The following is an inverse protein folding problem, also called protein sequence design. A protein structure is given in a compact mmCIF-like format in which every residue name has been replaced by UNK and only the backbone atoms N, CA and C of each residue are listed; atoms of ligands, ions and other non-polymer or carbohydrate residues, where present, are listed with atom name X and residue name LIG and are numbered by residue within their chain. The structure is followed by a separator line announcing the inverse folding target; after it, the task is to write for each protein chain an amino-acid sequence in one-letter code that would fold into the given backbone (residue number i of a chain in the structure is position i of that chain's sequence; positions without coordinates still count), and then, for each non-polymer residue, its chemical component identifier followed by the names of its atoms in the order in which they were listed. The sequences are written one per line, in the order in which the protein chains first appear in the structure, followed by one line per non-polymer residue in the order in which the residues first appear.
data_IF_210193197816
#
_entry.id   IF_210193197816
#
_cell.length_a   1.000
_cell.length_b   1.000
_cell.length_c   1.000
_cell.angle_alpha   90.00
_cell.angle_beta   90.00
_cell.angle_gamma   90.00
#
_symmetry.space_group_name_H-M   'P 1'
#
loop_
_entity.id
_entity.type
_entity.pdbx_description
1 polymer ?
#
# COMPACT_ATOMS: atom_id res chain seq x y z
N UNK A 1 -10.72 -16.75 12.21
CA UNK A 1 -11.29 -15.23 11.96
C UNK A 1 -10.22 -14.06 11.49
N UNK A 2 -10.40 -13.71 10.07
CA UNK A 2 -8.79 -13.54 9.27
C UNK A 2 -8.28 -12.17 10.81
N UNK A 3 -6.97 -12.06 10.41
CA UNK A 3 -6.12 -10.79 10.98
C UNK A 3 -6.07 -9.94 10.40
N UNK A 4 -4.87 -10.28 9.07
CA UNK A 4 -4.35 -9.31 8.89
C UNK A 4 -4.74 -10.24 6.93
N UNK A 5 -4.52 -9.03 5.87
CA UNK A 5 -4.59 -9.17 5.07
C UNK A 5 -3.09 -8.41 4.02
N UNK A 6 -2.59 -9.46 3.16
CA UNK A 6 -1.33 -8.70 2.78
C UNK A 6 -1.52 -8.72 1.06
N UNK A 7 -0.92 -7.49 0.07
CA UNK A 7 -0.83 -7.48 -1.30
C UNK A 7 0.56 -7.20 -1.49
N UNK A 8 1.06 -8.45 -2.58
CA UNK A 8 2.54 -8.02 -3.14
C UNK A 8 2.39 -8.16 -4.74
N UNK A 9 2.74 -7.37 -5.62
CA UNK A 9 2.92 -7.30 -6.80
C UNK A 9 3.08 -8.77 -7.58
N UNK A 10 2.76 -9.38 -8.21
CA UNK A 10 2.99 -10.93 -9.05
C UNK A 10 4.36 -10.99 -9.68
N UNK A 11 4.84 -9.87 -10.09
CA UNK A 11 6.01 -9.81 -11.00
C UNK A 11 7.16 -9.75 -10.00
N UNK A 12 7.30 -9.49 -8.86
CA UNK A 12 8.33 -9.12 -8.10
C UNK A 12 9.26 -10.26 -7.85
N UNK A 13 10.56 -10.06 -8.35
CA UNK A 13 11.81 -11.03 -8.71
C UNK A 13 12.05 -11.05 -7.43
N UNK A 14 12.44 -9.98 -6.16
CA UNK A 14 13.17 -9.91 -5.13
C UNK A 14 12.15 -9.97 -3.65
N UNK A 15 11.30 -10.36 -4.25
CA UNK A 15 10.55 -10.66 -2.62
C UNK A 15 11.27 -11.93 -1.57
N UNK A 16 11.06 -11.37 -0.38
CA UNK A 16 12.05 -12.69 0.58
C UNK A 16 10.78 -12.41 1.89
N UNK A 17 10.70 -14.16 2.61
CA UNK A 17 9.95 -14.53 3.23
C UNK A 17 9.94 -13.30 4.70
N UNK A 18 10.82 -12.02 4.73
CA UNK A 18 10.89 -10.79 5.71
C UNK A 18 9.91 -10.40 5.24
N UNK A 19 9.62 -10.04 4.21
CA UNK A 19 8.76 -8.79 3.71
C UNK A 19 7.32 -9.33 4.07
N UNK A 20 6.66 -10.82 4.14
CA UNK A 20 5.42 -11.08 5.11
C UNK A 20 5.29 -10.59 6.67
N UNK A 21 6.73 -10.71 7.29
CA UNK A 21 6.60 -10.22 8.30
C UNK A 21 6.78 -8.77 8.68
N UNK A 22 7.35 -7.60 7.76
CA UNK A 22 7.25 -6.18 8.28
C UNK A 22 5.80 -5.60 7.78
N UNK A 23 5.60 -6.39 6.00
CA UNK A 23 3.90 -6.26 6.36
C UNK A 23 3.12 -6.07 7.52
N UNK A 24 2.81 -7.82 7.75
CA UNK A 24 1.81 -8.85 8.55
C UNK A 24 2.28 -7.64 10.16
N UNK A 25 2.99 -7.98 10.57
CA UNK A 25 3.88 -7.54 12.18
C UNK A 25 2.60 -6.27 12.76
N UNK A 26 3.08 -5.00 11.68
CA UNK A 26 2.26 -4.01 12.58
C UNK A 26 0.43 -4.06 11.98
N UNK A 27 -0.07 -4.23 11.34
CA UNK A 27 -1.49 -5.44 11.59
C UNK A 27 -1.75 -5.78 12.48
N UNK A 28 -0.57 -6.91 13.32
CA UNK A 28 -1.28 -7.71 14.19
C UNK A 28 -0.82 -7.26 15.60
N UNK A 29 -0.11 -5.65 15.48
CA UNK A 29 0.28 -4.91 16.32
C UNK A 29 -1.12 -3.93 16.69
N UNK A 30 -2.43 -4.24 15.86
CA UNK A 30 -3.45 -3.12 15.96
C UNK A 30 -3.15 -1.50 14.86
N UNK A 31 -2.06 -1.44 13.98
CA UNK A 31 -2.18 -0.40 12.75
C UNK A 31 -3.25 -1.24 11.29
N UNK A 32 -3.91 -0.16 11.18
CA UNK A 32 -5.07 -0.89 10.14
C UNK A 32 -4.27 -0.91 8.95
N UNK A 33 -2.82 0.11 8.61
CA UNK A 33 -2.50 -0.21 7.18
C UNK A 33 -1.03 0.02 7.26
N UNK A 34 0.21 -0.74 6.57
CA UNK A 34 1.10 -0.46 6.79
C UNK A 34 1.63 -0.70 4.63
N UNK A 35 2.59 0.30 5.14
CA UNK A 35 3.27 0.81 3.60
C UNK A 35 5.04 -0.02 3.87
N UNK A 36 5.43 -0.39 2.94
CA UNK A 36 7.28 -0.49 2.78
C UNK A 36 7.66 0.43 3.03
N UNK A 37 8.63 0.57 3.29
CA UNK A 37 9.87 1.63 2.99
C UNK A 37 10.91 0.89 2.05
N UNK A 38 11.55 1.18 1.37
CA UNK A 38 12.74 0.12 0.19
C UNK A 38 13.27 1.12 -0.60
N UNK A 39 14.31 1.03 -0.80
CA UNK A 39 15.17 1.86 -2.09
C UNK A 39 14.68 1.72 -3.23
N UNK A 40 14.55 2.24 -4.28
CA UNK A 40 14.17 2.13 -5.88
C UNK A 40 15.36 2.52 -6.24
N UNK A 41 15.44 2.10 -7.76
CA UNK A 41 16.51 2.65 -8.54
C UNK A 41 16.31 4.10 -8.90
N UNK A 42 17.28 4.87 -9.15
CA UNK A 42 16.77 6.29 -9.51
C UNK A 42 15.64 6.63 -10.85
N UNK A 43 15.73 5.72 -11.46
CA UNK A 43 14.93 5.86 -12.82
C UNK A 43 13.58 4.95 -12.63
N UNK A 44 13.49 4.60 -11.88
CA UNK A 44 11.90 3.42 -11.04
C UNK A 44 11.36 4.76 -10.62
N UNK A 45 9.74 4.35 -10.60
CA UNK A 45 8.92 5.38 -9.82
C UNK A 45 8.88 6.53 -10.64
N UNK A 46 8.69 7.44 -11.48
CA UNK A 46 8.75 8.39 -11.96
C UNK A 46 7.37 9.61 -11.37
N UNK A 47 6.47 8.46 -11.92
CA UNK A 47 5.54 8.56 -10.98
C UNK A 47 5.15 9.13 -9.30
N UNK A 48 5.67 8.21 -9.10
CA UNK A 48 5.61 8.06 -7.05
C UNK A 48 6.47 9.03 -6.89
N UNK A 49 8.13 9.73 -7.47
CA UNK A 49 8.51 10.36 -6.82
C UNK A 49 8.38 11.79 -7.72
N UNK A 50 7.71 12.18 -8.79
CA UNK A 50 7.68 13.40 -9.68
C UNK A 50 6.08 13.59 -8.89
N UNK A 51 5.28 12.51 -8.73
CA UNK A 51 3.87 13.36 -8.56
C UNK A 51 3.08 12.72 -7.25
N UNK A 52 3.26 11.77 -7.12
CA UNK A 52 2.35 11.09 -5.74
C UNK A 52 2.97 12.17 -4.87
N UNK A 53 4.35 11.84 -4.52
CA UNK A 53 5.06 11.94 -3.06
C UNK A 53 4.82 13.58 -3.31
N UNK A 54 5.36 13.98 -4.18
CA UNK A 54 5.72 15.78 -3.87
C UNK A 54 3.37 16.36 -3.37
N UNK A 55 2.75 15.88 -4.34
CA UNK A 55 1.48 15.97 -3.63
C UNK A 55 0.73 15.39 -2.17
N UNK A 56 1.04 14.19 -1.90
CA UNK A 56 0.95 13.99 -0.80
C UNK A 56 1.86 14.78 0.28
N UNK A 57 2.86 15.43 -0.02
CA UNK A 57 4.04 16.15 1.32
C UNK A 57 3.27 17.65 1.04
N UNK A 58 2.75 17.93 -0.16
CA UNK A 58 2.32 18.74 0.12
C UNK A 58 1.11 19.34 0.54
N UNK A 59 0.34 18.82 0.54
CA UNK A 59 -1.25 18.80 0.65
C UNK A 59 -1.25 17.92 2.18
N UNK A 60 -0.95 17.25 2.92
CA UNK A 60 -1.19 16.22 3.74
C UNK A 60 0.14 16.52 5.16
N UNK A 61 1.38 16.92 4.31
CA UNK A 61 2.55 16.73 5.22
C UNK A 61 3.46 15.91 5.67
N UNK A 62 2.59 14.86 4.63
CA UNK A 62 3.16 13.49 5.40
C UNK A 62 4.11 13.01 4.14
N UNK A 63 5.10 12.57 5.08
CA UNK A 63 6.57 11.78 4.52
C UNK A 63 6.37 10.38 3.82
N UNK A 64 5.30 10.07 3.12
CA UNK A 64 4.94 8.90 2.53
C UNK A 64 5.89 8.61 1.32
N UNK A 65 6.77 7.48 1.23
CA UNK A 65 8.11 7.28 0.06
C UNK A 65 7.04 6.36 -1.15
N UNK A 66 5.78 5.25 -0.25
CA UNK A 66 5.66 4.62 -1.46
C UNK A 66 3.81 4.61 -1.92
N UNK A 67 3.42 5.63 -1.70
CA UNK A 67 1.52 5.91 -1.28
C UNK A 67 0.96 5.12 -2.50
N UNK A 68 1.57 4.90 -3.54
CA UNK A 68 1.06 4.15 -4.78
C UNK A 68 1.66 2.57 -5.30
N UNK A 69 2.70 2.45 -4.30
CA UNK A 69 2.90 0.36 -4.32
C UNK A 69 1.84 -0.76 -4.16
N UNK A 70 2.33 -1.18 -4.82
CA UNK A 70 1.64 -2.74 -5.21
C UNK A 70 1.71 -3.47 -3.16
N UNK A 71 2.76 -3.53 -2.93
CA UNK A 71 2.91 -4.10 -1.61
C UNK A 71 2.74 -2.82 -0.61
N UNK A 72 1.30 -3.80 0.68
CA UNK A 72 1.40 -3.21 1.45
C UNK A 72 0.08 -4.20 2.01
N UNK A 73 -0.28 -4.23 3.33
CA UNK A 73 -1.36 -4.54 4.12
C UNK A 73 -2.21 -4.14 4.80
N UNK A 74 -3.15 -4.42 5.21
CA UNK A 74 -4.95 -3.73 5.76
C UNK A 74 -5.38 -4.85 6.73
N UNK A 75 -5.62 -4.01 8.08
CA UNK A 75 -6.94 -4.70 8.68
C UNK A 75 -8.00 -5.26 8.30
N UNK A 76 -8.36 -5.95 8.91
CA UNK A 76 -9.79 -6.42 8.68
C UNK A 76 -11.14 -5.64 9.16
N UNK A 77 -10.94 -4.66 9.70
CA UNK A 77 -11.50 -3.45 9.98
C UNK A 77 -11.51 -2.47 8.78
N UNK A 78 -10.24 -2.22 8.28
CA UNK A 78 -10.37 -1.27 6.76
C UNK A 78 -10.52 -2.13 5.87
N UNK A 79 -10.47 -3.36 5.53
CA UNK A 79 -11.06 -4.05 4.50
C UNK A 79 -12.41 -4.32 4.21
N UNK A 80 -12.94 -4.09 5.72
CA UNK A 80 -14.69 -4.27 5.55
C UNK A 80 -14.96 -2.79 5.75
N UNK A 81 -14.00 -1.55 5.57
CA UNK A 81 -14.81 -0.40 5.77
C UNK A 81 -14.71 0.17 4.32
N UNK A 82 -13.41 -0.28 3.29
CA UNK A 82 -13.41 -0.40 1.90
C UNK A 82 -14.72 -1.20 1.18
N UNK A 83 -15.16 -2.47 1.82
CA UNK A 83 -16.04 -3.13 0.99
C UNK A 83 -17.74 -2.26 1.35
N UNK A 84 -17.54 -1.61 1.93
CA UNK A 84 -18.68 -0.89 2.15
C UNK A 84 -19.05 0.36 1.45
N UNK A 85 -17.79 0.90 0.84
CA UNK A 85 -17.62 2.60 0.18
C UNK A 85 -18.47 2.76 -0.89
N UNK A 86 -19.06 3.45 -1.21
CA UNK A 86 -19.85 3.42 -2.77
C UNK A 86 -18.64 4.12 -3.50
N UNK A 87 -17.65 3.82 -4.32
CA UNK A 87 -16.62 3.90 -5.21
C UNK A 87 -17.66 4.09 -6.63
N UNK A 88 -16.89 5.41 -7.18
CA UNK A 88 -17.26 6.09 -8.21
C UNK A 88 -17.40 4.88 -9.50
N UNK A 89 -18.15 4.90 -9.99
CA UNK A 89 -18.40 4.06 -11.17
C UNK A 89 -17.17 3.74 -12.28
N UNK A 90 -16.48 4.79 -12.40
CA UNK A 90 -15.10 4.72 -12.93
C UNK A 90 -14.15 4.37 -12.66
N UNK A 91 -14.18 4.09 -11.20
CA UNK A 91 -13.28 3.24 -10.11
C UNK A 91 -13.44 2.12 -10.60
N UNK A 92 -14.49 1.54 -10.88
CA UNK A 92 -14.73 0.04 -11.45
C UNK A 92 -13.91 -0.41 -12.47
N UNK A 93 -12.96 -1.26 -12.39
CA UNK A 93 -12.64 -2.14 -13.93
C UNK A 93 -14.07 -3.11 -14.80
N UNK A 94 -14.17 -2.24 -16.29
CA UNK A 94 -15.41 -2.95 -16.97
C UNK A 94 -14.30 -4.06 -16.95
N UNK A 95 -15.14 -5.05 -16.46
CA UNK A 95 -15.29 -6.74 -16.98
C UNK A 95 -15.74 -6.77 -18.43
#
# INVERSE_FOLDING_TARGET
TLKAALTVDADLRSITPEWVKYLGEPILKGYDYTLPLYSRHQFDGTITNHICYPLFYGLLGEHLRQPIGGEFSFSPALMNHWLKQKWDPQARCPL
#
